data_IF_689044891879
#
_entry.id   IF_689044891879
#
_cell.length_a   1.000
_cell.length_b   1.000
_cell.length_c   1.000
_cell.angle_alpha   90.00
_cell.angle_beta   90.00
_cell.angle_gamma   90.00
#
_symmetry.space_group_name_H-M   'P 1'
#
loop_
_entity.id
_entity.type
_entity.pdbx_description
1 polymer ?
#
# COMPACT_ATOMS: atom_id res chain seq x y z
N UNK A 1 -25.63 29.20 8.72
CA UNK A 1 -25.15 28.23 7.75
C UNK A 1 -23.97 28.01 8.80
N UNK A 2 -24.05 26.35 8.58
CA UNK A 2 -22.88 25.55 9.44
C UNK A 2 -21.80 25.25 8.08
N UNK A 3 -20.45 25.88 8.32
CA UNK A 3 -19.34 25.71 7.44
C UNK A 3 -19.27 23.88 7.59
N UNK A 4 -19.54 23.03 6.63
CA UNK A 4 -19.02 21.48 7.02
C UNK A 4 -17.19 21.73 6.40
N UNK A 5 -16.83 22.25 7.25
CA UNK A 5 -15.44 21.81 7.92
C UNK A 5 -14.72 20.57 6.97
N UNK A 6 -13.86 21.03 6.18
CA UNK A 6 -13.06 19.60 5.38
C UNK A 6 -12.58 18.96 6.59
N UNK A 7 -12.48 17.38 6.10
CA UNK A 7 -11.99 16.49 7.65
C UNK A 7 -10.37 16.42 6.83
N UNK A 8 -9.80 17.23 7.28
CA UNK A 8 -8.25 17.26 6.66
C UNK A 8 -7.22 16.19 7.07
N UNK A 9 -7.10 15.75 8.46
CA UNK A 9 -6.89 14.79 9.37
C UNK A 9 -7.35 13.75 9.03
N UNK A 10 -8.88 13.36 8.75
CA UNK A 10 -9.10 11.71 8.47
C UNK A 10 -8.66 11.86 7.25
N UNK A 11 -8.57 12.41 6.28
CA UNK A 11 -8.24 12.06 4.88
C UNK A 11 -6.67 11.81 4.94
N UNK A 12 -5.87 12.82 5.28
CA UNK A 12 -4.36 12.14 5.78
C UNK A 12 -4.24 11.14 6.50
N UNK A 13 -4.97 10.90 7.68
CA UNK A 13 -4.46 9.36 8.34
C UNK A 13 -5.35 8.28 7.27
N UNK A 14 -6.16 8.46 6.56
CA UNK A 14 -6.93 6.98 5.75
C UNK A 14 -5.75 6.82 4.35
N UNK A 15 -4.96 7.96 4.13
CA UNK A 15 -4.21 8.05 3.23
C UNK A 15 -2.51 7.08 3.88
N UNK A 16 -2.52 7.51 4.82
CA UNK A 16 -1.17 6.81 5.21
C UNK A 16 -1.40 5.70 5.59
N UNK A 17 -2.28 5.35 6.62
CA UNK A 17 -2.31 4.18 6.85
C UNK A 17 -3.29 3.04 5.44
N UNK A 18 -3.34 2.97 4.55
CA UNK A 18 -3.97 2.54 3.50
C UNK A 18 -2.55 1.43 3.20
N UNK A 19 -1.38 1.05 3.55
CA UNK A 19 -0.45 0.02 3.42
C UNK A 19 -0.33 -1.18 4.24
N UNK A 20 -1.59 -0.93 5.47
CA UNK A 20 -1.71 -1.75 6.55
C UNK A 20 -2.43 -2.87 6.04
N UNK A 21 -3.40 -2.61 5.20
CA UNK A 21 -4.67 -3.74 4.66
C UNK A 21 -3.68 -4.49 3.51
N UNK A 22 -2.97 -4.39 2.67
CA UNK A 22 -2.03 -4.67 1.66
C UNK A 22 -0.58 -5.79 2.25
N UNK A 23 -0.14 -4.78 3.27
CA UNK A 23 1.08 -5.74 3.75
C UNK A 23 0.42 -6.82 4.98
N UNK A 24 -0.96 -6.46 5.63
CA UNK A 24 -1.67 -7.37 6.48
C UNK A 24 -1.95 -8.90 5.72
N UNK A 25 -2.43 -8.25 4.32
CA UNK A 25 -2.93 -9.52 3.31
C UNK A 25 -1.60 -10.50 3.01
N UNK A 26 -0.81 -9.47 2.66
CA UNK A 26 0.67 -10.30 1.97
C UNK A 26 1.22 -11.29 3.32
N UNK A 27 1.57 -10.70 4.82
CA UNK A 27 1.76 -11.11 5.66
C UNK A 27 1.02 -12.58 5.96
N UNK A 28 -0.50 -12.64 5.92
CA UNK A 28 -1.35 -13.98 5.99
C UNK A 28 -0.85 -14.80 5.04
N UNK A 29 -0.74 -14.58 3.83
CA UNK A 29 -0.38 -15.25 2.53
C UNK A 29 1.05 -16.07 2.77
N UNK A 30 2.08 -15.47 3.13
CA UNK A 30 3.18 -15.86 3.34
C UNK A 30 3.25 -16.49 4.37
N UNK A 31 2.89 -16.01 5.50
CA UNK A 31 2.35 -17.04 6.91
C UNK A 31 1.85 -18.43 6.47
N UNK A 32 1.11 -18.11 5.50
CA UNK A 32 0.34 -19.99 5.00
C UNK A 32 0.98 -20.45 4.11
N UNK A 33 1.60 -20.10 3.22
CA UNK A 33 2.83 -20.61 2.22
C UNK A 33 4.02 -21.25 2.87
N UNK A 34 4.13 -20.27 4.12
CA UNK A 34 5.41 -20.80 4.27
C UNK A 34 5.08 -21.87 5.72
N UNK A 35 4.16 -22.32 6.45
CA UNK A 35 3.69 -23.42 6.89
C UNK A 35 3.42 -24.42 5.87
N UNK A 36 2.61 -24.39 4.75
CA UNK A 36 2.62 -25.33 3.83
C UNK A 36 3.68 -25.94 3.56
N UNK A 37 5.00 -24.98 3.28
CA UNK A 37 6.05 -25.54 2.56
C UNK A 37 7.19 -26.19 3.81
N UNK A 38 6.38 -25.76 5.17
CA UNK A 38 7.19 -26.38 6.51
C UNK A 38 6.42 -28.22 6.40
N UNK A 39 5.46 -28.08 6.24
CA UNK A 39 4.29 -29.40 6.39
C UNK A 39 4.62 -30.41 5.21
N UNK A 40 5.13 -29.57 3.97
CA UNK A 40 5.78 -31.04 2.87
C UNK A 40 7.13 -30.94 2.93
N UNK A 41 7.38 -30.24 4.09
CA UNK A 41 9.33 -30.73 3.93
C UNK A 41 9.57 -30.53 5.84
N UNK A 42 9.25 -31.04 6.55
CA UNK A 42 9.50 -31.40 8.14
C UNK A 42 10.70 -31.34 7.96
N UNK A 43 11.75 -31.53 7.71
CA UNK A 43 12.98 -31.35 7.80
C UNK A 43 13.52 -29.55 8.28
N UNK A 44 13.04 -28.61 8.18
CA UNK A 44 13.38 -27.37 8.20
C UNK A 44 12.50 -26.92 9.41
N UNK A 45 11.57 -27.78 10.25
CA UNK A 45 10.36 -27.87 11.50
C UNK A 45 11.72 -27.10 12.60
N UNK A 46 12.86 -27.78 12.17
CA UNK A 46 14.01 -27.57 13.60
C UNK A 46 14.74 -25.91 13.39
N UNK A 47 14.61 -25.61 12.08
CA UNK A 47 15.86 -24.42 11.60
C UNK A 47 15.12 -23.05 11.37
N UNK A 48 13.53 -23.18 11.29
CA UNK A 48 12.54 -22.09 11.47
C UNK A 48 12.28 -21.50 12.85
N UNK A 49 12.32 -20.31 13.11
CA UNK A 49 12.06 -19.83 14.58
C UNK A 49 10.61 -19.71 14.16
N UNK A 50 9.89 -20.92 14.94
CA UNK A 50 8.24 -20.75 14.63
C UNK A 50 7.79 -19.73 15.18
N UNK A 51 8.35 -19.20 16.04
CA UNK A 51 7.98 -17.32 16.70
C UNK A 51 7.59 -16.29 15.32
N UNK A 52 9.00 -16.61 14.34
CA UNK A 52 8.79 -15.57 13.60
C UNK A 52 7.76 -15.42 12.27
N UNK A 53 7.29 -16.63 12.07
CA UNK A 53 6.06 -17.37 11.18
C UNK A 53 4.87 -17.08 11.67
N UNK A 54 4.43 -17.29 13.44
CA UNK A 54 3.19 -16.01 14.28
C UNK A 54 3.66 -14.80 13.96
N UNK A 55 4.65 -14.06 14.14
CA UNK A 55 4.90 -12.42 13.97
C UNK A 55 4.38 -12.30 12.56
N UNK A 56 5.23 -13.12 11.53
CA UNK A 56 5.02 -11.85 10.50
C UNK A 56 3.42 -11.43 9.91
N UNK A 57 2.24 -11.95 10.33
CA UNK A 57 1.47 -11.30 9.67
C UNK A 57 0.98 -9.66 10.60
N UNK A 58 1.88 -9.82 11.53
CA UNK A 58 2.31 -8.20 12.29
C UNK A 58 3.10 -7.63 12.02
N UNK A 59 4.33 -8.11 11.51
CA UNK A 59 5.36 -7.53 10.74
C UNK A 59 5.23 -6.88 9.87
N UNK A 60 5.06 -7.81 9.01
CA UNK A 60 4.36 -7.39 7.52
C UNK A 60 3.91 -5.98 7.04
N UNK A 61 2.76 -6.08 8.08
CA UNK A 61 2.10 -4.31 7.31
C UNK A 61 3.02 -3.17 8.44
N UNK A 62 3.79 -3.47 9.36
CA UNK A 62 4.51 -2.72 9.86
C UNK A 62 5.50 -2.25 8.56
N UNK A 63 6.16 -2.70 8.37
CA UNK A 63 7.12 -2.92 7.48
C UNK A 63 6.63 -2.20 6.09
N UNK A 64 5.59 -2.65 5.61
CA UNK A 64 4.77 -2.06 4.65
C UNK A 64 4.13 -0.68 4.69
N UNK A 65 4.40 -0.13 6.18
CA UNK A 65 3.94 1.60 6.44
C UNK A 65 5.19 1.38 6.54
N UNK A 66 6.58 1.15 6.67
CA UNK A 66 8.09 2.17 6.83
C UNK A 66 8.63 2.39 5.25
N UNK A 67 8.07 1.30 4.66
CA UNK A 67 8.86 1.06 3.07
C UNK A 67 7.73 2.04 2.25
N UNK A 68 6.82 2.28 2.59
CA UNK A 68 5.63 3.26 1.41
C UNK A 68 5.58 4.31 2.40
N UNK A 69 6.03 4.73 3.44
CA UNK A 69 5.88 5.75 4.64
C UNK A 69 5.96 7.37 3.29
N UNK A 70 6.45 7.22 2.54
CA UNK A 70 7.69 8.70 2.13
C UNK A 70 6.82 9.07 1.16
N UNK A 71 6.02 7.99 0.17
CA UNK A 71 5.64 7.60 -1.26
C UNK A 71 3.96 8.43 -1.02
N UNK A 72 3.60 7.55 0.06
CA UNK A 72 1.90 8.21 0.67
C UNK A 72 1.54 9.37 1.61
N UNK A 73 2.97 9.61 2.30
CA UNK A 73 3.04 11.10 3.01
C UNK A 73 2.89 12.01 1.98
N UNK A 74 3.29 11.90 1.10
CA UNK A 74 3.16 12.87 -0.62
C UNK A 74 1.67 13.04 -0.60
N UNK A 75 1.32 11.84 -0.96
CA UNK A 75 -0.04 11.55 -1.80
C UNK A 75 -1.15 12.20 -0.61
N UNK A 76 -1.04 11.78 0.62
CA UNK A 76 -1.97 12.31 1.80
C UNK A 76 -1.88 13.47 2.11
N UNK A 77 -0.82 14.30 1.94
CA UNK A 77 -0.45 15.24 2.04
C UNK A 77 -1.37 16.44 0.53
N UNK A 78 -1.03 16.15 -0.60
CA UNK A 78 -1.75 16.42 -1.95
C UNK A 78 -3.00 16.48 -1.44
N UNK A 79 -3.69 15.35 -1.21
CA UNK A 79 -5.04 15.26 -1.58
C UNK A 79 -5.99 15.60 0.08
N UNK A 80 -4.97 16.05 1.08
CA UNK A 80 -5.52 17.13 2.28
C UNK A 80 -5.47 18.35 1.96
N UNK A 81 -4.32 18.92 1.69
CA UNK A 81 -3.99 20.23 0.94
C UNK A 81 -5.16 20.32 -0.08
N UNK A 82 -5.33 20.07 -1.19
CA UNK A 82 -6.02 20.11 -2.44
C UNK A 82 -7.33 19.94 -1.90
N UNK A 83 -7.65 19.67 -0.36
CA UNK A 83 -9.29 19.68 -0.63
C UNK A 83 -9.98 18.72 -1.56
N UNK A 84 -9.33 17.33 -2.12
CA UNK A 84 -9.81 16.32 -2.43
C UNK A 84 -11.15 15.97 -2.51
N UNK A 85 -12.47 16.43 -3.20
CA UNK A 85 -13.49 15.79 -2.86
C UNK A 85 -14.01 14.40 -3.84
N UNK A 86 -14.46 13.57 -3.02
CA UNK A 86 -15.33 12.28 -3.71
C UNK A 86 -16.02 12.47 -4.74
N UNK A 87 -14.82 12.06 -5.68
CA UNK A 87 -15.95 11.67 -7.48
C UNK A 87 -15.23 10.89 -7.99
N UNK A 88 -15.91 10.19 -8.77
CA UNK A 88 -15.53 9.29 -9.87
C UNK A 88 -14.12 9.64 -10.70
N UNK A 89 -13.73 10.61 -11.03
CA UNK A 89 -12.30 11.14 -11.61
C UNK A 89 -11.55 11.59 -10.48
N UNK A 90 -11.64 12.15 -9.22
CA UNK A 90 -10.85 12.31 -8.60
C UNK A 90 -10.41 10.90 -7.80
N UNK A 91 -11.46 10.05 -7.66
CA UNK A 91 -10.88 8.37 -6.86
C UNK A 91 -9.75 7.65 -7.92
N UNK A 92 -10.27 7.63 -9.35
CA UNK A 92 -9.51 7.24 -10.62
C UNK A 92 -8.30 8.16 -10.13
N UNK A 93 -8.01 9.06 -10.40
CA UNK A 93 -7.00 10.17 -10.30
C UNK A 93 -5.72 9.85 -9.06
N UNK A 94 -6.61 9.76 -7.89
CA UNK A 94 -6.06 9.46 -6.77
C UNK A 94 -5.17 7.98 -6.96
N UNK A 95 -5.93 7.04 -7.06
CA UNK A 95 -5.83 5.51 -7.37
C UNK A 95 -4.88 5.12 -8.92
N UNK A 96 -4.35 5.66 -9.44
CA UNK A 96 -3.14 5.90 -10.72
C UNK A 96 -2.01 6.77 -10.02
N UNK A 97 -2.28 7.83 -9.48
CA UNK A 97 -1.06 8.33 -8.64
C UNK A 97 -0.55 7.81 -7.35
N UNK A 98 -1.14 6.97 -7.13
CA UNK A 98 -0.38 6.32 -5.81
C UNK A 98 -0.25 4.76 -5.80
N UNK A 99 -0.44 4.33 -7.24
CA UNK A 99 -0.06 3.12 -7.82
C UNK A 99 0.92 3.81 -8.54
N UNK A 100 1.20 4.41 -9.14
CA UNK A 100 2.75 5.61 -10.19
C UNK A 100 4.00 5.62 -8.99
N UNK A 101 3.24 6.29 -8.00
CA UNK A 101 4.11 6.59 -6.81
C UNK A 101 4.74 5.39 -6.53
N UNK A 102 4.19 4.54 -6.07
CA UNK A 102 4.49 3.37 -4.60
C UNK A 102 5.50 2.38 -6.39
N UNK A 103 4.78 2.31 -7.17
CA UNK A 103 5.54 0.95 -8.33
C UNK A 103 6.87 1.77 -8.74
N UNK A 104 6.68 3.29 -8.74
CA UNK A 104 8.17 4.09 -9.27
C UNK A 104 9.41 4.21 -7.88
N UNK A 105 8.25 3.77 -6.69
CA UNK A 105 9.35 3.94 -5.52
C UNK A 105 10.39 2.70 -5.27
N UNK A 106 9.44 1.99 -5.72
CA UNK A 106 9.74 0.50 -5.30
C UNK A 106 11.33 -0.23 -6.82
N UNK A 107 10.19 0.59 -7.80
CA UNK A 107 11.42 0.33 -9.06
C UNK A 107 12.64 1.44 -8.34
N UNK A 108 12.80 2.22 -7.72
CA UNK A 108 13.84 2.83 -7.50
C UNK A 108 14.63 2.43 -6.52
N UNK A 109 13.82 1.29 -5.31
CA UNK A 109 14.32 0.79 -4.52
C UNK A 109 15.18 -0.90 -5.13
N UNK A 110 14.79 -1.37 -6.12
CA UNK A 110 14.91 -2.41 -6.54
C UNK A 110 16.20 -1.86 -7.83
N UNK A 111 16.59 -0.75 -7.91
CA UNK A 111 17.48 -0.30 -8.88
C UNK A 111 18.99 -0.07 -7.99
N UNK A 112 18.98 0.25 -6.77
CA UNK A 112 19.67 0.77 -5.63
C UNK A 112 19.95 -1.25 -5.30
N UNK A 113 19.12 -1.89 -5.35
CA UNK A 113 19.65 -3.30 -5.23
C UNK A 113 20.49 -4.27 -5.94
N UNK A 114 19.27 -3.74 -7.11
CA UNK A 114 20.70 -4.57 -8.06
C UNK A 114 21.36 -4.18 -8.62
N UNK A 115 21.74 -2.59 -8.51
CA UNK A 115 23.18 -2.09 -9.06
C UNK A 115 24.34 -2.36 -8.34
N UNK A 116 24.19 -2.88 -6.74
CA UNK A 116 25.02 -3.23 -6.21
C UNK A 116 25.21 -4.93 -6.15
N UNK A 117 24.78 -5.98 -6.55
CA UNK A 117 24.37 -7.21 -6.83
C UNK A 117 24.62 -7.58 -8.15
N UNK A 118 25.67 -8.39 -8.31
CA UNK A 118 26.38 -8.78 -9.45
C UNK A 118 25.21 -10.53 -10.27
N UNK A 119 24.15 -10.60 -9.45
CA UNK A 119 23.77 -11.79 -9.92
C UNK A 119 22.18 -11.69 -10.20
N UNK A 120 21.39 -10.24 -10.27
CA UNK A 120 20.05 -9.92 -10.13
C UNK A 120 19.84 -9.61 -11.46
N UNK A 121 18.20 -9.91 -12.14
CA UNK A 121 18.38 -9.66 -13.55
C UNK A 121 16.94 -8.48 -12.93
N UNK A 122 17.02 -7.63 -13.70
CA UNK A 122 15.42 -6.72 -13.59
C UNK A 122 14.47 -7.30 -14.40
N UNK A 123 14.58 -8.28 -15.00
CA UNK A 123 13.70 -9.27 -15.75
C UNK A 123 12.85 -10.16 -14.72
N UNK A 124 13.45 -10.39 -13.63
CA UNK A 124 13.16 -11.09 -12.33
C UNK A 124 11.67 -10.54 -11.69
N UNK A 125 11.40 -9.41 -12.04
CA UNK A 125 11.01 -8.47 -11.03
C UNK A 125 9.33 -7.58 -11.31
N UNK A 126 9.34 -7.86 -12.58
CA UNK A 126 8.54 -7.18 -13.59
C UNK A 126 7.10 -7.84 -12.86
N UNK A 127 6.97 -8.83 -12.68
CA UNK A 127 5.37 -9.29 -12.07
C UNK A 127 5.47 -8.95 -10.82
N UNK A 128 6.42 -8.73 -9.73
CA UNK A 128 6.30 -8.23 -8.69
C UNK A 128 5.73 -7.10 -8.28
N UNK A 129 6.33 -5.75 -9.65
CA UNK A 129 6.19 -4.76 -9.91
C UNK A 129 4.74 -4.04 -10.19
N UNK A 130 4.41 -5.78 -11.37
CA UNK A 130 3.20 -5.29 -11.75
C UNK A 130 2.22 -5.68 -10.47
N UNK A 131 2.19 -6.32 -9.97
CA UNK A 131 1.15 -6.85 -8.38
C UNK A 131 1.54 -5.58 -7.49
N UNK A 132 2.54 -5.00 -7.12
CA UNK A 132 2.86 -3.94 -6.40
C UNK A 132 1.94 -2.93 -7.14
N UNK A 133 1.65 -2.32 -8.49
CA UNK A 133 0.75 -1.45 -9.07
C UNK A 133 -0.61 -1.93 -9.00
N UNK A 134 -0.80 -3.23 -9.05
CA UNK A 134 -2.25 -3.61 -8.44
C UNK A 134 -2.84 -3.15 -7.16
N UNK A 135 -1.81 -3.75 -6.04
CA UNK A 135 -2.63 -3.82 -5.35
C UNK A 135 -2.36 -2.29 -4.74
N UNK A 136 -1.56 -1.28 -5.24
CA UNK A 136 -1.86 0.33 -4.66
C UNK A 136 -2.87 0.97 -5.64
N UNK A 137 -3.20 0.74 -6.54
CA UNK A 137 -4.46 1.21 -7.35
C UNK A 137 -5.83 1.09 -6.46
N UNK A 138 -5.68 -0.76 -6.39
CA UNK A 138 -6.71 -0.81 -5.68
C UNK A 138 -7.34 -0.21 -4.22
N UNK A 139 -6.21 -0.67 -3.54
CA UNK A 139 -6.10 0.13 -2.21
C UNK A 139 -6.43 1.61 -2.54
N UNK A 140 -5.27 2.71 -2.60
CA UNK A 140 -5.93 4.09 -3.01
C UNK A 140 -7.15 4.52 -3.38
N UNK A 141 -7.63 3.71 -4.74
CA UNK A 141 -9.13 3.37 -4.89
C UNK A 141 -10.09 3.36 -3.65
N UNK A 142 -10.20 2.17 -3.09
CA UNK A 142 -11.05 1.84 -2.31
C UNK A 142 -10.94 2.62 -1.07
N UNK A 143 -9.61 3.40 -0.29
CA UNK A 143 -9.20 4.55 0.52
C UNK A 143 -9.84 5.70 -0.06
N UNK A 144 -9.68 6.38 -1.78
CA UNK A 144 -10.45 7.13 -1.72
C UNK A 144 -11.81 7.54 -1.57
N UNK A 145 -12.78 6.20 -2.18
CA UNK A 145 -14.18 5.83 -1.95
C UNK A 145 -14.64 5.65 -0.66
N UNK A 146 -14.44 5.43 -0.07
CA UNK A 146 -14.70 5.47 1.36
C UNK A 146 -14.50 6.56 2.30
N UNK A 147 -13.34 7.18 2.35
CA UNK A 147 -12.85 7.95 2.74
C UNK A 147 -12.62 9.26 2.73
N UNK A 148 -13.08 9.76 1.49
CA UNK A 148 -13.34 11.24 0.84
C UNK A 148 -14.43 11.63 0.89
N UNK A 149 -14.79 12.63 1.45
CA UNK A 149 -15.87 13.43 1.86
C UNK A 149 -16.74 13.87 0.78
N UNK A 150 -18.05 13.60 0.40
CA UNK A 150 -19.11 14.17 -0.53
C UNK A 150 -18.75 15.65 -1.19
N UNK A 151 -18.87 15.39 -2.44
CA UNK A 151 -19.28 16.94 -3.22
C UNK A 151 -20.60 17.33 -2.47
N UNK A 152 -20.46 18.59 -1.72
CA UNK A 152 -21.67 19.39 -1.62
C UNK A 152 -22.34 19.47 -2.79
N UNK A 153 -23.70 19.01 -3.21
CA UNK A 153 -24.35 19.41 -4.00
C UNK A 153 -24.68 20.87 -4.20
N UNK A 154 -24.51 21.68 -4.57
CA UNK A 154 -25.33 23.01 -4.36
C UNK A 154 -26.26 22.93 -4.96
N UNK A 155 -27.25 23.43 -3.69
CA UNK A 155 -28.80 23.37 -4.81
C UNK A 155 -28.99 24.01 -5.84
N UNK A 156 -29.41 22.89 -7.33
CA UNK A 156 -29.68 23.52 -8.20
C UNK A 156 -31.20 24.57 -8.03
N UNK A 157 -30.49 25.89 -8.32
CA UNK A 157 -31.42 27.55 -8.82
C UNK A 157 -32.03 26.85 -10.31
#
# INVERSE_FOLDING_TARGET
>A
MTEVRYPRFKVFMSFILCPLVPGFVAGLINSVLLVAHIATHPRLIGEVRGGEILLMPLLTPLVAVLVFFLPLLGLALGASLLKVRRSARSCNALALLGAVLATGWVALFIREVVTHSARARYDDYWLGLFLVFLAALVTCWSTARLFLPPRLQEPRS
#
